data_IF_250652057870
#
_entry.id   IF_250652057870
#
_cell.length_a   1.000
_cell.length_b   1.000
_cell.length_c   1.000
_cell.angle_alpha   90.00
_cell.angle_beta   90.00
_cell.angle_gamma   90.00
#
_symmetry.space_group_name_H-M   'P 1'
#
loop_
_entity.id
_entity.type
_entity.pdbx_description
1 polymer ?
#
# COMPACT_ATOMS: atom_id res chain seq x y z
N UNK A 1 -21.86 -45.89 40.45
CA UNK A 1 -22.90 -45.29 39.75
C UNK A 1 -21.72 -44.40 38.87
N UNK A 2 -21.87 -44.29 37.40
CA UNK A 2 -22.74 -43.75 36.76
C UNK A 2 -22.51 -42.39 37.08
N UNK A 3 -21.86 -41.63 35.82
CA UNK A 3 -22.70 -40.99 34.31
C UNK A 3 -22.69 -39.26 34.77
N UNK A 4 -22.27 -38.82 33.85
CA UNK A 4 -22.38 -38.56 32.25
C UNK A 4 -21.28 -37.02 31.66
N UNK A 5 -20.88 -37.59 30.72
CA UNK A 5 -20.41 -36.38 29.37
C UNK A 5 -21.14 -35.03 29.10
N UNK A 6 -20.63 -33.92 29.21
CA UNK A 6 -20.98 -33.09 28.01
C UNK A 6 -19.92 -31.27 27.56
N UNK A 7 -19.34 -31.70 26.63
CA UNK A 7 -18.64 -30.55 25.96
C UNK A 7 -19.74 -29.55 25.28
N UNK A 8 -19.87 -28.23 25.09
CA UNK A 8 -20.61 -27.38 24.21
C UNK A 8 -20.05 -25.74 23.78
N UNK A 9 -19.34 -25.86 22.64
CA UNK A 9 -18.86 -24.88 21.84
C UNK A 9 -20.13 -24.10 21.79
N UNK A 10 -20.18 -22.76 22.12
CA UNK A 10 -21.23 -22.28 21.23
C UNK A 10 -20.41 -20.90 20.24
N UNK A 11 -20.04 -20.69 19.33
CA UNK A 11 -20.14 -19.55 18.25
C UNK A 11 -20.83 -18.27 18.54
N UNK A 12 -20.91 -17.12 18.98
CA UNK A 12 -21.54 -15.95 18.39
C UNK A 12 -21.45 -15.24 17.31
N UNK A 13 -21.75 -16.02 15.82
CA UNK A 13 -22.00 -14.91 14.80
C UNK A 13 -22.75 -13.28 15.24
N UNK A 14 -22.09 -12.35 15.29
CA UNK A 14 -23.30 -11.34 15.50
C UNK A 14 -23.92 -11.02 14.53
N UNK A 15 -24.92 -9.91 14.54
CA UNK A 15 -26.20 -10.21 13.39
C UNK A 15 -26.08 -8.78 12.81
N UNK A 16 -25.45 -8.79 11.53
CA UNK A 16 -25.47 -7.35 10.82
C UNK A 16 -26.74 -7.24 9.89
N UNK A 17 -27.83 -6.01 10.80
CA UNK A 17 -29.37 -6.02 10.87
C UNK A 17 -29.22 -4.84 9.73
N UNK A 18 -30.27 -4.79 8.76
CA UNK A 18 -30.56 -3.86 7.68
C UNK A 18 -31.34 -2.45 7.98
N UNK A 19 -31.46 -1.97 6.83
CA UNK A 19 -31.95 -0.54 6.65
C UNK A 19 -31.26 0.79 6.59
N UNK A 20 -30.30 1.05 5.67
CA UNK A 20 -30.32 2.40 5.11
C UNK A 20 -31.55 3.60 5.18
N UNK A 21 -32.19 4.22 5.67
CA UNK A 21 -33.22 4.71 5.77
C UNK A 21 -32.80 6.76 5.36
N UNK A 22 -32.79 7.02 4.42
CA UNK A 22 -32.95 8.74 4.65
C UNK A 22 -33.16 9.42 5.64
N UNK A 23 -32.02 10.49 6.19
CA UNK A 23 -32.93 11.32 6.77
C UNK A 23 -31.69 12.71 6.85
N UNK A 24 -32.15 13.54 6.20
CA UNK A 24 -31.04 15.04 6.51
C UNK A 24 -31.60 15.97 7.79
N UNK A 25 -30.90 16.03 7.95
CA UNK A 25 -31.19 17.20 9.21
C UNK A 25 -30.06 18.30 9.48
N UNK A 26 -30.98 20.06 9.54
CA UNK A 26 -30.24 20.90 9.17
C UNK A 26 -29.39 21.64 10.77
N UNK A 27 -28.74 21.95 10.67
CA UNK A 27 -28.15 22.63 12.35
C UNK A 27 -28.92 24.17 12.48
N UNK A 28 -29.50 24.20 13.75
CA UNK A 28 -30.27 25.71 14.31
C UNK A 28 -29.19 26.42 15.32
N UNK A 29 -28.56 27.55 14.81
CA UNK A 29 -27.59 28.34 16.52
C UNK A 29 -28.16 29.88 15.15
N UNK A 30 -29.30 30.57 16.33
CA UNK A 30 -29.96 31.82 15.34
C UNK A 30 -29.05 32.59 16.28
N UNK A 31 -28.55 33.81 15.60
CA UNK A 31 -28.23 35.47 16.19
C UNK A 31 -28.11 36.11 14.14
N UNK A 32 -29.34 36.62 14.69
CA UNK A 32 -29.51 38.15 14.25
C UNK A 32 -28.63 39.28 14.05
N UNK A 33 -28.76 39.95 12.63
CA UNK A 33 -29.15 40.98 12.15
C UNK A 33 -28.70 41.62 11.05
N UNK A 34 -29.08 41.91 9.54
CA UNK A 34 -28.44 42.71 8.85
C UNK A 34 -28.93 42.45 7.31
N UNK A 35 -29.62 42.97 7.19
CA UNK A 35 -30.16 42.75 5.42
C UNK A 35 -29.51 42.82 3.99
N UNK A 36 -28.97 42.55 3.08
CA UNK A 36 -29.03 43.20 1.96
C UNK A 36 -29.21 41.46 0.62
N UNK A 37 -30.09 41.60 -0.68
CA UNK A 37 -30.58 40.33 -1.46
C UNK A 37 -29.39 40.45 -2.36
N UNK A 38 -28.90 38.77 -2.46
CA UNK A 38 -27.81 38.42 -3.42
C UNK A 38 -28.10 37.14 -3.17
N UNK A 39 -28.27 36.76 -4.45
CA UNK A 39 -28.46 35.13 -5.16
C UNK A 39 -27.78 34.00 -4.23
N UNK A 40 -28.43 33.63 -3.32
CA UNK A 40 -27.81 32.05 -3.15
C UNK A 40 -27.56 30.97 -4.00
N UNK A 41 -26.17 30.70 -4.09
CA UNK A 41 -26.09 29.56 -5.27
C UNK A 41 -25.78 28.56 -3.51
N UNK A 42 -27.00 27.44 -3.99
CA UNK A 42 -26.69 26.02 -3.18
C UNK A 42 -25.34 25.54 -3.33
N UNK A 43 -24.64 25.19 -2.42
CA UNK A 43 -23.51 24.11 -2.50
C UNK A 43 -24.03 23.27 -2.05
N UNK A 44 -24.28 22.42 -2.15
CA UNK A 44 -24.68 20.93 -1.38
C UNK A 44 -23.38 20.02 -1.55
N UNK A 45 -22.41 20.21 0.10
CA UNK A 45 -21.63 18.99 0.06
C UNK A 45 -22.04 17.62 0.20
N UNK A 46 -21.78 16.81 -0.69
CA UNK A 46 -22.01 15.15 -0.18
C UNK A 46 -20.78 14.84 0.39
N UNK A 47 -20.75 14.63 1.20
CA UNK A 47 -19.88 13.32 2.13
C UNK A 47 -20.18 11.95 1.21
N UNK A 48 -19.57 11.36 0.31
CA UNK A 48 -19.97 9.79 0.35
C UNK A 48 -18.62 8.86 1.43
N UNK A 49 -19.51 8.08 2.12
CA UNK A 49 -18.35 7.17 2.67
C UNK A 49 -18.70 6.16 1.60
N UNK A 50 -17.46 5.51 1.33
CA UNK A 50 -17.14 4.34 0.53
C UNK A 50 -16.39 3.78 1.09
N UNK A 51 -17.53 2.59 1.82
CA UNK A 51 -16.83 1.00 2.13
C UNK A 51 -16.27 0.35 1.49
N UNK A 52 -14.76 0.52 0.80
CA UNK A 52 -14.68 -1.00 0.32
C UNK A 52 -14.92 -2.19 1.03
N UNK A 53 -15.84 -2.60 0.43
CA UNK A 53 -15.89 -4.49 0.48
C UNK A 53 -15.26 -5.31 0.07
N UNK A 54 -14.08 -5.69 0.54
CA UNK A 54 -13.05 -6.87 -0.11
C UNK A 54 -14.05 -8.68 -0.24
N UNK A 55 -14.47 -8.11 -1.39
CA UNK A 55 -15.55 -9.52 -1.66
C UNK A 55 -14.64 -10.92 -1.35
N UNK A 56 -15.00 -11.42 -0.72
CA UNK A 56 -14.80 -13.57 -0.19
C UNK A 56 -15.75 -13.94 -0.40
N UNK A 57 -15.15 -14.41 -2.05
CA UNK A 57 -15.88 -15.58 -2.75
C UNK A 57 -16.28 -17.02 -2.01
N UNK A 58 -16.89 -17.39 -1.68
CA UNK A 58 -16.96 -18.47 -0.88
C UNK A 58 -17.76 -19.54 -1.92
N UNK A 59 -17.35 -20.32 -2.25
CA UNK A 59 -17.88 -21.06 -3.04
C UNK A 59 -17.62 -22.51 -2.08
N UNK A 60 -19.34 -22.19 -1.49
CA UNK A 60 -19.50 -23.92 -1.20
C UNK A 60 -19.98 -24.57 -2.06
N UNK A 61 -19.06 -26.13 -2.09
CA UNK A 61 -18.60 -27.06 -2.82
C UNK A 61 -19.59 -28.25 -2.11
N UNK A 62 -21.09 -28.79 -2.13
CA UNK A 62 -21.84 -29.42 -1.63
C UNK A 62 -21.18 -30.95 -1.93
N UNK A 63 -20.78 -31.16 -1.65
CA UNK A 63 -20.61 -33.21 -1.83
C UNK A 63 -20.71 -33.86 -0.91
N UNK A 64 -21.65 -34.80 -1.11
CA UNK A 64 -21.87 -36.29 -0.45
C UNK A 64 -20.72 -36.95 0.03
N UNK A 65 -20.71 -37.60 0.93
CA UNK A 65 -19.90 -38.75 1.66
C UNK A 65 -19.94 -39.74 1.51
N UNK A 66 -18.69 -39.95 0.77
CA UNK A 66 -18.11 -41.69 1.31
C UNK A 66 -17.26 -41.84 2.04
N UNK A 67 -17.17 -42.61 3.00
CA UNK A 67 -15.80 -43.19 3.87
C UNK A 67 -14.70 -43.34 3.31
N UNK A 68 -13.33 -43.38 3.87
CA UNK A 68 -12.55 -44.53 4.04
C UNK A 68 -10.88 -43.02 4.32
N UNK A 69 -10.14 -43.65 5.37
CA UNK A 69 -8.95 -43.57 5.58
C UNK A 69 -8.05 -42.25 5.98
N UNK A 70 -8.19 -41.42 7.13
CA UNK A 70 -7.64 -40.72 7.69
C UNK A 70 -5.58 -41.14 7.91
N UNK A 71 -5.46 -40.46 6.21
CA UNK A 71 -3.87 -40.02 6.26
C UNK A 71 -3.42 -38.50 6.40
N UNK A 72 -3.66 -38.09 7.58
CA UNK A 72 -3.05 -37.31 8.40
C UNK A 72 -1.99 -36.09 7.27
N UNK A 73 -2.26 -35.05 6.19
CA UNK A 73 -1.38 -34.01 6.06
C UNK A 73 -1.43 -32.94 6.73
N UNK A 74 -0.36 -32.36 7.71
CA UNK A 74 -0.58 -31.40 8.10
C UNK A 74 -0.73 -30.44 7.62
N UNK A 75 -1.16 -29.55 8.33
CA UNK A 75 -2.02 -28.09 8.10
C UNK A 75 -0.67 -27.50 7.62
N UNK A 76 0.19 -26.46 6.23
CA UNK A 76 1.12 -25.52 6.21
C UNK A 76 0.78 -24.45 6.64
N UNK A 77 1.54 -23.54 7.63
CA UNK A 77 0.89 -21.83 7.90
C UNK A 77 1.01 -21.18 6.46
N UNK A 78 -0.48 -20.42 6.42
CA UNK A 78 -0.34 -19.43 5.34
C UNK A 78 0.43 -18.18 5.77
N UNK A 79 1.40 -18.08 4.84
CA UNK A 79 2.57 -17.32 4.23
C UNK A 79 1.64 -16.38 3.52
N UNK A 80 1.66 -14.67 4.30
CA UNK A 80 1.32 -13.27 3.35
C UNK A 80 1.64 -13.53 2.02
N UNK A 81 1.11 -14.05 0.60
CA UNK A 81 1.38 -13.84 -0.31
C UNK A 81 1.37 -12.42 -0.83
N UNK A 82 2.44 -12.09 -1.54
CA UNK A 82 2.15 -10.50 -2.41
C UNK A 82 1.75 -10.85 -3.56
N UNK A 83 0.40 -9.66 -3.48
CA UNK A 83 -0.49 -10.00 -4.80
C UNK A 83 0.61 -9.64 -6.49
N UNK A 84 -0.18 -9.93 -7.01
CA UNK A 84 0.77 -10.23 -8.60
C UNK A 84 1.01 -9.25 -9.30
N UNK A 85 0.18 -8.22 -9.56
CA UNK A 85 0.31 -7.45 -9.85
C UNK A 85 1.28 -6.31 -9.36
N UNK A 86 1.87 -6.79 -8.08
CA UNK A 86 2.91 -5.80 -7.41
C UNK A 86 4.27 -6.94 -7.70
N UNK A 87 3.97 -8.51 -7.55
CA UNK A 87 5.21 -8.91 -8.27
C UNK A 87 5.89 -8.83 -9.36
N UNK A 88 4.63 -8.85 -10.11
CA UNK A 88 5.09 -8.46 -11.70
C UNK A 88 6.25 -6.98 -12.12
N UNK A 89 5.27 -6.01 -10.71
CA UNK A 89 6.55 -4.70 -10.96
C UNK A 89 7.60 -4.94 -10.52
N UNK A 90 7.92 -5.61 -9.31
CA UNK A 90 8.94 -5.95 -8.98
C UNK A 90 9.91 -6.70 -9.61
N UNK A 91 9.54 -7.63 -10.63
CA UNK A 91 10.07 -8.47 -11.35
C UNK A 91 10.96 -7.52 -12.45
N UNK A 92 10.11 -6.68 -12.68
CA UNK A 92 10.68 -5.76 -14.32
C UNK A 92 11.92 -4.91 -13.44
N UNK A 93 11.67 -3.98 -12.16
CA UNK A 93 12.84 -3.53 -12.13
C UNK A 93 13.98 -4.53 -11.34
N UNK A 94 13.41 -5.68 -11.03
CA UNK A 94 14.79 -6.76 -10.37
C UNK A 94 14.75 -7.83 -11.06
N UNK A 95 14.97 -8.27 -12.67
CA UNK A 95 14.77 -9.24 -13.25
C UNK A 95 15.31 -10.36 -12.77
N UNK A 96 16.69 -10.32 -11.90
CA UNK A 96 17.26 -11.24 -11.24
C UNK A 96 15.98 -12.68 -10.09
N UNK A 97 15.58 -11.67 -9.70
CA UNK A 97 14.37 -11.79 -8.54
C UNK A 97 13.56 -12.54 -9.26
N UNK A 98 13.21 -13.96 -8.58
CA UNK A 98 12.41 -14.92 -8.76
C UNK A 98 11.34 -15.55 -7.36
N UNK A 99 12.03 -15.32 -6.29
CA UNK A 99 11.14 -14.93 -5.27
C UNK A 99 11.13 -13.96 -4.54
N UNK A 100 10.17 -13.22 -3.72
CA UNK A 100 9.77 -12.46 -2.64
C UNK A 100 9.01 -12.94 -1.62
N UNK A 101 9.95 -12.43 -0.47
CA UNK A 101 9.28 -12.60 1.09
C UNK A 101 9.33 -11.32 1.75
N UNK A 102 8.12 -10.99 1.83
CA UNK A 102 7.90 -9.77 2.92
C UNK A 102 8.16 -9.97 4.45
N UNK A 103 8.74 -8.56 4.83
CA UNK A 103 8.98 -8.36 6.04
C UNK A 103 8.39 -7.62 6.35
N UNK A 104 7.53 -7.87 7.59
CA UNK A 104 6.51 -7.26 8.58
C UNK A 104 6.60 -6.36 9.25
N UNK A 105 6.23 -5.17 9.52
CA UNK A 105 6.41 -4.43 10.55
C UNK A 105 4.77 -4.05 10.71
N UNK A 106 4.07 -3.87 12.45
CA UNK A 106 3.01 -3.89 12.88
C UNK A 106 2.04 -4.64 11.99
N UNK A 107 2.00 -5.62 11.30
CA UNK A 107 1.16 -6.56 10.61
C UNK A 107 0.69 -6.04 9.22
N UNK A 108 1.64 -4.86 8.93
CA UNK A 108 2.03 -4.19 7.39
C UNK A 108 3.24 -4.57 7.03
N UNK A 109 3.32 -5.04 5.79
CA UNK A 109 4.38 -4.95 4.33
C UNK A 109 5.10 -4.06 4.51
N UNK A 110 6.64 -4.31 5.12
CA UNK A 110 7.52 -2.87 5.01
C UNK A 110 8.24 -2.68 4.03
N UNK A 111 9.11 -4.30 3.23
CA UNK A 111 9.39 -4.43 2.00
C UNK A 111 9.19 -5.83 1.69
N UNK A 112 10.12 -5.84 0.87
CA UNK A 112 10.18 -7.14 0.58
C UNK A 112 11.78 -7.91 0.40
N UNK A 113 11.75 -9.05 0.73
CA UNK A 113 13.65 -9.54 0.30
C UNK A 113 13.18 -10.52 -1.39
N UNK A 114 14.32 -10.08 -1.93
CA UNK A 114 13.91 -10.68 -3.00
C UNK A 114 15.49 -11.74 -3.95
N UNK A 115 15.19 -12.90 -3.83
CA UNK A 115 16.02 -14.24 -4.32
C UNK A 115 15.88 -14.26 -5.32
N UNK A 116 17.19 -14.63 -5.95
CA UNK A 116 17.39 -15.60 -7.38
C UNK A 116 16.72 -17.12 -7.22
N UNK A 117 15.78 -17.92 -8.56
CA UNK A 117 15.78 -19.24 -8.50
C UNK A 117 16.71 -19.91 -7.80
N UNK A 118 18.06 -19.63 -7.22
CA UNK A 118 19.27 -20.17 -6.47
C UNK A 118 18.83 -20.27 -5.19
N UNK A 119 17.98 -19.11 -4.68
CA UNK A 119 18.28 -18.83 -2.91
C UNK A 119 18.91 -17.99 -3.08
N UNK A 120 19.89 -17.50 -3.74
CA UNK A 120 20.58 -15.97 -3.15
C UNK A 120 19.82 -14.73 -3.24
N UNK A 121 20.22 -14.06 -2.06
CA UNK A 121 19.33 -12.59 -1.97
C UNK A 121 19.57 -11.61 -3.25
N UNK A 122 19.27 -11.37 -3.92
CA UNK A 122 20.13 -10.56 -5.00
C UNK A 122 19.25 -8.89 -4.60
N UNK A 123 18.36 -8.42 -3.54
CA UNK A 123 18.50 -7.16 -3.34
C UNK A 123 16.99 -6.99 -2.60
N UNK A 124 16.18 -5.91 -2.22
CA UNK A 124 15.03 -5.60 -1.83
C UNK A 124 14.06 -4.97 -2.47
N UNK A 125 12.94 -5.09 -2.19
CA UNK A 125 11.94 -4.02 -3.46
C UNK A 125 11.07 -3.44 -2.17
N UNK A 126 10.33 -2.30 -2.44
CA UNK A 126 9.38 -1.91 -2.06
C UNK A 126 8.36 -1.12 -2.47
N UNK A 127 7.44 -0.93 -2.28
CA UNK A 127 6.39 0.38 -2.32
C UNK A 127 6.12 1.24 -1.61
N UNK A 128 6.20 2.77 -1.92
CA UNK A 128 5.56 3.99 -1.21
C UNK A 128 4.88 5.05 -1.82
N UNK A 129 3.88 5.44 -1.21
CA UNK A 129 2.73 6.22 -1.36
C UNK A 129 3.45 7.20 -0.94
N UNK A 130 3.30 8.25 -1.81
CA UNK A 130 4.01 9.53 -1.69
C UNK A 130 2.52 10.78 -1.97
N UNK A 131 2.35 11.60 -0.75
CA UNK A 131 1.55 12.60 -0.93
C UNK A 131 2.32 13.98 -0.53
N UNK A 132 2.31 14.66 -1.82
CA UNK A 132 3.01 15.77 -1.82
C UNK A 132 1.22 16.86 -2.31
N UNK A 133 2.00 18.11 -1.83
CA UNK A 133 0.31 18.94 -1.87
C UNK A 133 -1.06 18.85 -2.44
N UNK A 134 -0.40 18.88 -3.65
CA UNK A 134 -1.75 18.16 -4.89
C UNK A 134 -1.67 16.96 -5.77
N UNK A 135 -0.07 16.32 -5.45
CA UNK A 135 -0.21 15.48 -6.59
C UNK A 135 -0.08 14.32 -5.19
N UNK A 136 -0.19 13.01 -5.53
CA UNK A 136 -0.02 12.02 -5.30
C UNK A 136 0.58 10.85 -6.05
N UNK A 137 1.64 9.91 -5.61
CA UNK A 137 2.28 8.57 -6.37
C UNK A 137 2.29 7.51 -5.52
N UNK A 138 2.57 6.61 -6.23
CA UNK A 138 3.00 5.22 -6.32
C UNK A 138 4.28 5.09 -6.81
N UNK A 139 5.27 4.96 -5.72
CA UNK A 139 6.78 4.41 -6.10
C UNK A 139 7.50 3.40 -5.33
N UNK A 140 7.76 2.88 -6.87
CA UNK A 140 8.41 1.36 -6.59
C UNK A 140 9.97 1.29 -6.73
N UNK A 141 10.53 0.76 -5.63
CA UNK A 141 11.87 1.05 -5.77
C UNK A 141 13.21 -0.65 -5.67
N UNK A 142 13.68 -1.05 -6.22
CA UNK A 142 14.21 -2.13 -6.12
C UNK A 142 16.03 -1.52 -5.68
N UNK A 143 16.39 -2.22 -4.59
CA UNK A 143 17.90 -1.70 -4.00
C UNK A 143 18.51 -3.20 -4.25
N UNK A 144 19.77 -2.78 -4.31
CA UNK A 144 20.43 -4.59 -4.36
C UNK A 144 21.00 -4.57 -2.85
N UNK A 145 21.61 -5.51 -2.55
CA UNK A 145 22.54 -5.93 -0.94
C UNK A 145 23.02 -4.97 -0.34
N UNK A 146 23.47 -4.23 -0.88
CA UNK A 146 24.46 -2.97 -0.92
C UNK A 146 23.35 -1.68 -0.17
N UNK A 147 22.40 -1.57 -0.62
CA UNK A 147 21.52 -1.03 -0.50
C UNK A 147 21.68 0.50 -1.18
N UNK A 148 22.03 -0.39 -2.61
CA UNK A 148 22.50 1.19 -3.82
C UNK A 148 20.94 0.92 -4.55
N UNK A 149 20.37 1.67 -4.78
CA UNK A 149 19.23 1.80 -5.53
C UNK A 149 19.04 1.15 -7.38
N UNK A 150 18.71 0.05 -7.62
CA UNK A 150 18.81 -0.78 -8.79
C UNK A 150 17.83 -0.15 -9.85
N UNK A 151 16.65 0.22 -9.66
CA UNK A 151 15.56 0.75 -10.54
C UNK A 151 14.81 1.37 -9.64
N UNK A 152 14.16 2.86 -10.03
CA UNK A 152 12.91 2.96 -9.32
C UNK A 152 11.61 2.99 -10.25
N UNK A 153 10.72 3.15 -10.31
CA UNK A 153 9.11 3.15 -11.09
C UNK A 153 8.28 4.34 -10.70
N UNK A 154 7.66 5.85 -11.17
CA UNK A 154 7.12 6.76 -10.42
C UNK A 154 5.64 6.40 -11.07
N UNK A 155 4.97 6.36 -10.47
CA UNK A 155 3.78 6.48 -10.69
C UNK A 155 2.71 7.74 -10.54
N UNK A 156 1.53 7.87 -11.23
CA UNK A 156 0.61 8.57 -10.87
C UNK A 156 -0.05 8.16 -9.72
N UNK A 157 -0.51 8.29 -8.51
CA UNK A 157 -1.44 7.32 -7.76
C UNK A 157 -2.72 7.51 -8.40
N UNK A 158 -3.83 6.23 -8.50
CA UNK A 158 -4.98 6.24 -8.35
C UNK A 158 -6.45 7.45 -8.27
N UNK A 159 -6.21 7.28 -7.22
CA UNK A 159 -6.57 8.98 -6.14
C UNK A 159 -6.24 10.28 -6.69
N UNK A 160 -5.05 10.30 -7.27
CA UNK A 160 -4.11 11.27 -7.39
C UNK A 160 -5.67 12.99 -8.57
N UNK A 161 -6.14 13.86 -8.18
CA UNK A 161 -6.76 14.70 -8.75
C UNK A 161 -6.25 15.30 -9.95
N UNK A 162 -4.60 15.96 -9.43
CA UNK A 162 -3.74 16.73 -10.69
C UNK A 162 -2.51 16.36 -10.84
N UNK A 163 -1.77 16.95 -11.71
CA UNK A 163 -0.46 16.49 -11.63
C UNK A 163 -0.36 17.97 -12.21
N UNK A 164 1.03 18.29 -11.30
CA UNK A 164 1.43 19.71 -11.62
C UNK A 164 2.80 19.89 -12.82
N UNK A 165 3.35 18.58 -12.99
CA UNK A 165 4.37 18.29 -13.82
C UNK A 165 4.46 16.77 -14.27
N UNK A 166 4.05 16.05 -15.50
CA UNK A 166 4.10 15.17 -15.75
C UNK A 166 5.63 14.53 -16.20
N UNK A 167 6.83 14.78 -15.93
CA UNK A 167 7.95 15.29 -15.80
C UNK A 167 8.72 14.04 -14.79
N UNK A 168 7.55 14.38 -13.87
CA UNK A 168 7.97 13.59 -12.75
C UNK A 168 8.27 12.15 -12.78
N UNK A 169 7.10 11.51 -13.99
CA UNK A 169 7.15 10.25 -14.02
C UNK A 169 7.86 9.85 -15.39
N UNK A 170 8.90 10.78 -15.68
CA UNK A 170 9.55 10.34 -16.81
C UNK A 170 11.34 9.68 -16.39
N UNK A 171 11.26 8.79 -17.42
CA UNK A 171 12.81 8.11 -17.17
C UNK A 171 13.84 9.21 -16.49
N UNK A 172 13.88 10.19 -17.26
CA UNK A 172 15.02 10.97 -16.65
C UNK A 172 14.93 11.45 -15.26
N UNK A 173 13.40 11.65 -14.87
CA UNK A 173 13.96 11.66 -13.29
C UNK A 173 14.31 10.50 -12.52
N UNK A 174 13.87 9.29 -13.38
CA UNK A 174 13.74 7.83 -12.34
C UNK A 174 15.16 8.07 -12.44
N UNK A 175 15.97 7.51 -13.79
CA UNK A 175 17.28 7.02 -13.51
C UNK A 175 18.11 8.18 -12.84
N UNK A 176 17.88 9.07 -12.55
CA UNK A 176 18.92 9.73 -11.38
C UNK A 176 18.98 9.30 -10.03
N UNK A 177 18.26 8.06 -9.71
CA UNK A 177 18.53 7.44 -8.68
C UNK A 177 19.16 6.02 -8.70
N UNK A 178 19.61 5.68 -10.37
CA UNK A 178 20.34 4.71 -10.17
C UNK A 178 21.85 4.89 -9.42
N UNK A 179 22.05 3.58 -8.71
CA UNK A 179 23.25 3.32 -8.21
C UNK A 179 23.64 4.29 -7.12
N UNK A 180 22.57 5.08 -6.31
CA UNK A 180 22.57 6.42 -5.27
C UNK A 180 22.58 5.29 -3.80
N UNK A 181 22.99 5.80 -3.12
CA UNK A 181 22.38 5.53 -1.56
C UNK A 181 21.90 6.09 -0.64
N UNK A 182 21.31 5.95 0.45
CA UNK A 182 20.78 6.94 1.29
C UNK A 182 21.13 7.97 1.32
N UNK A 183 22.46 8.45 1.33
CA UNK A 183 23.34 9.53 1.60
C UNK A 183 23.73 10.38 0.59
N UNK A 184 23.41 10.01 -0.76
CA UNK A 184 23.32 10.43 -2.02
C UNK A 184 21.72 11.41 -2.00
N UNK A 185 20.79 10.64 -1.21
CA UNK A 185 19.13 10.94 -1.52
C UNK A 185 18.97 12.46 -0.72
N UNK A 186 19.28 13.46 -1.73
CA UNK A 186 18.69 14.67 -1.31
C UNK A 186 18.59 15.56 -3.00
N UNK A 187 17.97 16.55 -3.17
CA UNK A 187 17.95 17.51 -4.39
C UNK A 187 19.11 17.97 -4.04
N UNK A 188 19.37 18.86 -5.62
CA UNK A 188 20.38 19.55 -5.75
C UNK A 188 20.55 21.33 -5.13
N UNK A 189 21.28 21.68 -4.42
CA UNK A 189 22.50 21.31 -4.57
C UNK A 189 23.11 20.29 -3.32
N UNK A 190 22.00 19.81 -2.10
CA UNK A 190 22.43 18.96 -0.88
C UNK A 190 22.40 17.69 -1.31
N UNK A 191 22.13 17.37 -2.75
CA UNK A 191 22.25 15.83 -3.44
C UNK A 191 22.71 15.95 -4.28
N UNK A 192 22.07 15.00 -5.37
CA UNK A 192 22.52 14.77 -6.30
C UNK A 192 21.13 14.34 -7.64
N UNK A 193 20.08 14.91 -6.72
CA UNK A 193 18.63 15.02 -7.88
C UNK A 193 18.36 15.56 -8.10
N UNK A 194 17.95 16.28 -9.36
CA UNK A 194 17.97 17.68 -9.62
C UNK A 194 16.05 17.74 -9.48
N UNK A 195 15.68 18.47 -9.21
CA UNK A 195 14.00 18.86 -9.17
C UNK A 195 13.89 18.95 -10.20
N UNK A 196 12.42 18.29 -10.48
CA UNK A 196 11.51 18.85 -11.50
C UNK A 196 10.66 20.58 -11.76
N UNK A 197 11.08 20.98 -12.45
CA UNK A 197 10.95 22.43 -12.30
C UNK A 197 9.16 22.83 -12.41
N UNK A 198 8.71 23.18 -11.18
CA UNK A 198 6.94 23.33 -11.02
C UNK A 198 6.69 22.26 -10.90
N UNK A 199 7.62 21.49 -9.78
CA UNK A 199 7.21 20.43 -9.05
C UNK A 199 8.27 19.83 -7.83
N UNK A 200 8.82 20.82 -7.78
CA UNK A 200 9.94 20.54 -6.40
C UNK A 200 9.65 19.99 -5.59
N UNK A 201 8.23 20.66 -4.80
CA UNK A 201 7.70 20.04 -3.47
C UNK A 201 7.47 18.62 -3.74
N UNK A 202 7.03 18.22 -5.15
CA UNK A 202 6.76 17.13 -5.20
C UNK A 202 8.24 15.95 -5.39
N UNK A 203 9.03 16.71 -6.25
CA UNK A 203 10.35 15.94 -6.20
C UNK A 203 11.02 15.67 -5.02
N UNK A 204 11.08 16.98 -4.14
CA UNK A 204 11.25 16.43 -2.64
C UNK A 204 10.66 15.38 -1.93
N UNK A 205 9.43 15.21 -1.90
CA UNK A 205 8.36 14.31 -1.12
C UNK A 205 9.08 13.03 -1.94
N UNK A 206 8.81 12.68 -3.14
CA UNK A 206 9.75 11.53 -3.30
C UNK A 206 11.29 10.97 -3.39
N UNK A 207 12.12 12.28 -3.06
CA UNK A 207 13.69 11.67 -2.61
C UNK A 207 13.15 11.60 -0.99
N UNK A 208 12.61 12.17 -0.31
CA UNK A 208 12.60 11.84 1.48
C UNK A 208 12.05 10.46 1.54
N UNK A 209 10.89 10.02 0.70
CA UNK A 209 10.17 8.86 0.64
C UNK A 209 11.04 7.38 0.61
N UNK A 210 11.83 7.19 -0.88
CA UNK A 210 12.48 6.63 -0.94
C UNK A 210 13.69 6.45 -0.17
N UNK A 211 14.64 7.79 0.31
CA UNK A 211 15.25 7.71 1.53
C UNK A 211 14.98 7.31 2.42
N UNK A 212 14.18 7.57 3.53
CA UNK A 212 13.67 6.99 4.23
C UNK A 212 13.59 5.57 4.73
N UNK A 213 12.65 4.54 3.65
CA UNK A 213 12.42 3.61 3.51
C UNK A 213 13.75 2.39 3.24
N UNK A 214 14.75 2.97 2.60
CA UNK A 214 16.31 2.86 2.48
C UNK A 214 16.62 2.78 3.63
N UNK A 215 16.82 3.75 4.85
CA UNK A 215 17.27 3.83 6.25
C UNK A 215 16.89 3.31 6.84
N UNK A 216 15.12 2.75 6.69
CA UNK A 216 14.86 1.71 7.34
C UNK A 216 15.05 0.39 6.85
N UNK A 217 15.11 -0.19 5.77
CA UNK A 217 15.65 -1.55 5.67
C UNK A 217 16.82 -1.72 6.28
N UNK A 218 17.74 -0.81 6.05
CA UNK A 218 19.42 -0.77 6.41
C UNK A 218 19.08 -0.87 8.14
N UNK A 219 18.31 -0.29 8.58
CA UNK A 219 18.14 -0.49 10.29
C UNK A 219 17.92 -2.00 10.46
N UNK A 220 16.58 -2.62 9.42
CA UNK A 220 16.45 -3.55 9.77
C UNK A 220 17.35 -4.89 9.31
N UNK A 221 18.32 -4.96 8.15
CA UNK A 221 18.75 -5.77 8.11
C UNK A 221 20.40 -6.16 8.22
N UNK A 222 20.57 -4.94 9.17
CA UNK A 222 21.76 -4.83 10.05
C UNK A 222 21.51 -5.03 10.90
N UNK A 223 20.24 -4.98 11.93
CA UNK A 223 19.86 -5.79 13.82
C UNK A 223 20.01 -6.66 13.94
#
# INVERSE_FOLDING_TARGET
MTREENVKTTRRNFIVGTIGGMVGLILGVAIGSQASPRKILETTTETRTVTSVSTITVTETVTQSATATETSIPTQTATPSIPEELKQKFQSLLPNASKFYPVMKNDEVLYYRAYSSDDKLVGYAFETKVYAPTDRFLVYVAVDPSFKIIAIDVEQAPDSITMMNPRILTSDFENQFIGLSANDLALSPEGKIDAVTGATISSGAIVDAVKNAIIEIMQREKA
#
